data_IF_851612578018
#
_entry.id   IF_851612578018
#
_cell.length_a   1.000
_cell.length_b   1.000
_cell.length_c   1.000
_cell.angle_alpha   90.00
_cell.angle_beta   90.00
_cell.angle_gamma   90.00
#
_symmetry.space_group_name_H-M   'P 1'
#
loop_
_entity.id
_entity.type
_entity.pdbx_description
1 polymer ?
#
# COMPACT_ATOMS: atom_id res chain seq x y z
N UNK A 1 -9.77 37.95 -7.54
CA UNK A 1 -8.69 37.14 -7.85
C UNK A 1 -9.18 35.69 -8.11
N UNK A 2 -9.12 35.43 -9.89
CA UNK A 2 -9.84 34.20 -11.00
C UNK A 2 -8.36 33.59 -11.02
N UNK A 3 -7.93 32.81 -10.48
CA UNK A 3 -6.20 32.11 -11.00
C UNK A 3 -6.45 31.21 -12.12
N UNK A 4 -7.91 30.90 -12.58
CA UNK A 4 -7.94 29.21 -12.80
C UNK A 4 -8.96 28.67 -13.79
N UNK A 5 -9.11 29.82 -14.98
CA UNK A 5 -10.24 29.66 -16.08
C UNK A 5 -10.20 29.58 -17.25
N UNK A 6 -8.88 28.42 -17.47
CA UNK A 6 -8.16 28.17 -18.93
C UNK A 6 -8.59 26.57 -19.29
N UNK A 7 -8.95 26.34 -20.60
CA UNK A 7 -8.77 24.78 -20.95
C UNK A 7 -7.35 24.46 -20.94
N UNK A 8 -6.27 25.22 -21.46
CA UNK A 8 -4.86 24.95 -20.86
C UNK A 8 -4.53 24.86 -19.37
N UNK A 9 -5.17 25.57 -18.51
CA UNK A 9 -4.49 25.13 -16.81
C UNK A 9 -4.97 23.52 -16.76
N UNK A 10 -6.49 23.29 -16.99
CA UNK A 10 -7.04 22.59 -17.00
C UNK A 10 -6.16 20.79 -17.52
N UNK A 11 -5.56 20.99 -18.67
CA UNK A 11 -4.45 20.23 -19.43
C UNK A 11 -3.40 20.13 -19.09
N UNK A 12 -2.69 21.32 -18.04
CA UNK A 12 -1.70 21.52 -17.21
C UNK A 12 -1.51 20.77 -16.35
N UNK A 13 -2.83 20.99 -15.28
CA UNK A 13 -3.10 19.89 -14.11
C UNK A 13 -2.85 18.72 -14.57
N UNK A 14 -3.91 17.85 -15.36
CA UNK A 14 -3.75 16.63 -15.64
C UNK A 14 -2.20 16.06 -16.28
N UNK A 15 -1.45 17.12 -16.97
CA UNK A 15 -0.21 16.51 -17.54
C UNK A 15 0.40 16.70 -16.08
N UNK A 16 0.70 17.71 -15.42
CA UNK A 16 1.25 17.67 -14.11
C UNK A 16 0.77 16.41 -13.00
N UNK A 17 -0.60 16.03 -13.09
CA UNK A 17 -0.91 14.92 -13.04
C UNK A 17 -0.07 13.34 -12.89
N UNK A 18 0.08 13.63 -14.14
CA UNK A 18 0.56 12.39 -14.83
C UNK A 18 2.37 12.32 -14.93
N UNK A 19 2.60 13.59 -14.59
CA UNK A 19 3.68 13.62 -14.54
C UNK A 19 4.45 12.95 -13.10
N UNK A 20 3.38 12.85 -11.85
CA UNK A 20 3.41 12.90 -10.23
C UNK A 20 3.09 11.91 -10.43
N UNK A 21 2.43 11.11 -11.49
CA UNK A 21 2.45 9.17 -11.21
C UNK A 21 3.95 8.74 -11.28
N UNK A 22 4.33 8.13 -9.81
CA UNK A 22 5.18 7.19 -9.88
C UNK A 22 5.27 6.14 -11.09
N UNK A 23 6.34 6.62 -11.81
CA UNK A 23 6.79 5.32 -13.46
C UNK A 23 7.39 4.33 -12.38
N UNK A 24 6.76 3.70 -11.53
CA UNK A 24 7.23 2.18 -10.77
C UNK A 24 6.86 1.13 -11.39
N UNK A 25 7.32 1.01 -12.94
CA UNK A 25 6.84 -0.39 -13.33
C UNK A 25 8.22 -0.84 -13.26
N UNK A 26 8.03 -1.54 -11.59
CA UNK A 26 9.44 -2.46 -10.94
C UNK A 26 8.66 -3.65 -11.60
N UNK A 27 9.35 -3.79 -13.08
CA UNK A 27 9.49 -4.86 -14.13
C UNK A 27 10.62 -5.64 -13.82
N UNK A 28 11.27 -6.05 -12.54
CA UNK A 28 12.22 -6.81 -12.21
C UNK A 28 12.48 -7.90 -13.79
N UNK A 29 13.82 -7.73 -14.67
CA UNK A 29 13.92 -8.77 -15.39
C UNK A 29 13.53 -10.22 -15.69
N UNK A 30 12.96 -11.03 -16.40
CA UNK A 30 12.61 -12.01 -16.65
C UNK A 30 11.53 -12.04 -16.96
N UNK A 31 10.74 -13.34 -17.38
CA UNK A 31 9.83 -13.33 -17.59
C UNK A 31 9.19 -14.03 -16.51
N UNK A 32 7.85 -14.63 -15.83
CA UNK A 32 7.79 -15.46 -14.18
C UNK A 32 8.09 -16.97 -14.55
N UNK A 33 9.20 -17.70 -14.22
CA UNK A 33 9.50 -18.77 -14.31
C UNK A 33 8.38 -19.56 -13.82
N UNK A 34 7.97 -20.73 -14.69
CA UNK A 34 6.92 -21.88 -13.86
C UNK A 34 7.10 -22.23 -12.80
N UNK A 35 8.78 -22.55 -12.72
CA UNK A 35 9.07 -23.85 -11.53
C UNK A 35 9.87 -22.52 -10.40
N UNK A 36 9.50 -21.68 -10.47
CA UNK A 36 9.85 -20.62 -9.13
C UNK A 36 8.47 -20.51 -8.39
N UNK A 37 7.89 -21.15 -7.69
CA UNK A 37 6.91 -21.00 -6.62
C UNK A 37 7.47 -19.76 -6.02
N UNK A 38 8.37 -19.44 -5.48
CA UNK A 38 8.26 -18.20 -4.48
C UNK A 38 8.60 -17.00 -5.13
N UNK A 39 9.07 -17.00 -6.29
CA UNK A 39 8.90 -15.74 -7.19
C UNK A 39 7.43 -15.63 -7.56
N UNK A 40 7.02 -16.67 -8.01
CA UNK A 40 5.57 -16.62 -8.09
C UNK A 40 4.54 -15.95 -7.36
N UNK A 41 4.80 -16.78 -6.32
CA UNK A 41 4.01 -16.08 -4.50
C UNK A 41 4.58 -14.92 -4.09
N UNK A 42 5.28 -14.45 -4.23
CA UNK A 42 6.21 -12.86 -4.01
C UNK A 42 5.15 -11.96 -4.91
N UNK A 43 5.11 -12.17 -6.38
CA UNK A 43 4.44 -11.40 -7.71
C UNK A 43 3.03 -11.46 -7.28
N UNK A 44 2.10 -12.70 -7.05
CA UNK A 44 0.92 -12.20 -6.61
C UNK A 44 0.34 -11.87 -5.10
N UNK A 45 1.37 -11.73 -4.41
CA UNK A 45 0.79 -10.88 -3.61
C UNK A 45 1.18 -9.54 -3.36
N UNK A 46 1.97 -9.17 -4.04
CA UNK A 46 2.55 -7.79 -4.66
C UNK A 46 1.18 -7.26 -5.38
N UNK A 47 0.62 -7.74 -6.45
CA UNK A 47 -0.44 -7.37 -6.51
C UNK A 47 -1.54 -7.58 -6.31
N UNK A 48 -1.88 -8.51 -5.29
CA UNK A 48 -2.86 -8.35 -4.07
C UNK A 48 -2.95 -7.22 -3.25
N UNK A 49 -1.74 -6.81 -2.78
CA UNK A 49 -1.73 -5.80 -1.90
C UNK A 49 -1.86 -4.46 -2.17
N UNK A 50 -1.41 -4.39 -3.80
CA UNK A 50 -2.01 -2.93 -4.57
C UNK A 50 -3.71 -2.80 -4.64
N UNK A 51 -4.16 -3.78 -5.25
CA UNK A 51 -5.62 -3.98 -5.31
C UNK A 51 -6.08 -3.80 -3.77
N UNK A 52 -5.58 -4.44 -3.15
CA UNK A 52 -6.29 -4.05 -1.65
C UNK A 52 -6.09 -3.09 -1.19
N UNK A 53 -4.86 -2.46 -1.43
CA UNK A 53 -4.90 -0.77 -1.33
C UNK A 53 -6.12 0.09 -1.85
N UNK A 54 -5.87 0.03 -3.13
CA UNK A 54 -6.70 0.69 -3.99
C UNK A 54 -8.39 0.64 -3.38
N UNK A 55 -8.95 -0.30 -2.96
CA UNK A 55 -10.30 -1.27 -2.75
C UNK A 55 -10.48 -0.46 -1.61
N UNK A 56 -9.73 -0.46 -0.26
CA UNK A 56 -9.69 0.10 0.96
C UNK A 56 -9.65 1.22 0.76
N UNK A 57 -8.77 2.68 0.10
CA UNK A 57 -8.91 3.73 0.37
C UNK A 57 -10.31 3.95 -0.55
N UNK A 58 -10.36 3.09 -1.88
CA UNK A 58 -11.79 3.87 -2.38
C UNK A 58 -13.00 3.54 -1.62
N UNK A 59 -13.18 2.45 -0.87
CA UNK A 59 -14.08 2.25 0.50
C UNK A 59 -14.46 3.09 0.87
N UNK A 60 -13.81 3.77 1.59
CA UNK A 60 -13.50 4.94 2.79
C UNK A 60 -14.81 5.76 2.63
N UNK A 61 -15.34 5.98 1.29
CA UNK A 61 -16.67 6.68 1.35
C UNK A 61 -17.80 5.76 1.13
N UNK A 62 -17.48 4.64 1.27
CA UNK A 62 -18.91 3.29 1.76
C UNK A 62 -18.86 2.92 2.83
N UNK A 63 -18.53 3.39 3.93
CA UNK A 63 -18.94 2.96 5.26
C UNK A 63 -19.20 3.82 6.41
N UNK A 64 -19.76 3.86 7.32
CA UNK A 64 -19.73 4.42 8.12
C UNK A 64 -18.77 5.27 8.95
N UNK A 65 -19.17 6.68 9.10
CA UNK A 65 -18.02 7.61 9.43
C UNK A 65 -16.95 6.64 10.52
N UNK A 66 -17.17 6.17 11.78
CA UNK A 66 -16.69 5.65 12.71
C UNK A 66 -15.20 4.62 12.42
N UNK A 67 -15.74 4.05 11.10
CA UNK A 67 -15.20 3.12 10.59
C UNK A 67 -13.87 3.63 9.80
N UNK A 68 -14.14 4.77 8.72
CA UNK A 68 -13.52 5.73 7.61
C UNK A 68 -11.80 5.54 8.00
N UNK A 69 -11.75 5.99 9.53
CA UNK A 69 -9.74 5.60 9.69
C UNK A 69 -9.56 4.47 9.67
N UNK A 70 -10.75 3.90 10.31
CA UNK A 70 -9.96 2.32 10.14
C UNK A 70 -9.60 1.66 8.75
N UNK A 71 -10.32 1.87 7.94
CA UNK A 71 -9.97 1.52 6.17
C UNK A 71 -9.13 2.33 5.67
N UNK A 72 -8.72 3.37 6.43
CA UNK A 72 -7.29 4.13 5.66
C UNK A 72 -6.26 3.98 6.41
N UNK A 73 -6.19 3.45 7.83
CA UNK A 73 -4.96 2.88 8.04
C UNK A 73 -4.49 1.22 7.63
N UNK A 74 -5.45 0.64 7.23
CA UNK A 74 -5.64 -0.90 6.23
C UNK A 74 -5.07 -0.38 5.27
N UNK A 75 -5.45 0.59 4.17
CA UNK A 75 -4.64 0.74 3.42
C UNK A 75 -3.52 1.39 3.40
N UNK A 76 -3.11 2.17 4.07
CA UNK A 76 -1.57 2.62 4.56
C UNK A 76 -0.69 1.12 4.54
N UNK A 77 -1.27 0.23 5.53
CA UNK A 77 -0.33 -1.19 5.67
C UNK A 77 -0.87 -1.43 4.17
N UNK A 78 -1.22 -1.78 3.73
CA UNK A 78 -1.37 -2.81 2.23
C UNK A 78 0.07 -1.93 1.54
N UNK A 79 -0.14 -0.83 1.46
CA UNK A 79 0.97 0.21 0.45
C UNK A 79 2.08 -0.38 1.14
N UNK A 80 2.50 0.32 2.17
CA UNK A 80 3.92 -0.09 2.51
C UNK A 80 4.16 -1.60 2.69
N UNK A 81 3.29 -2.76 2.34
CA UNK A 81 3.89 -3.68 2.03
C UNK A 81 3.87 -4.23 0.68
N UNK A 82 2.79 -3.28 -0.25
CA UNK A 82 3.08 -3.67 -1.49
C UNK A 82 4.39 -3.10 -1.88
N UNK A 83 5.25 -1.92 -1.13
CA UNK A 83 6.16 -1.62 -1.85
C UNK A 83 7.34 -2.55 -1.91
N UNK A 84 7.46 -2.95 -0.22
CA UNK A 84 8.51 -3.64 0.31
C UNK A 84 8.08 -5.31 -0.25
N UNK A 85 7.42 -5.80 -1.10
CA UNK A 85 7.19 -6.77 -1.35
C UNK A 85 7.43 -6.71 -2.69
N UNK A 86 7.60 -6.17 -3.53
CA UNK A 86 8.60 -5.51 -4.70
C UNK A 86 9.50 -5.42 -4.72
N UNK A 87 10.42 -5.11 -3.76
CA UNK A 87 11.73 -5.14 -3.65
C UNK A 87 12.19 -6.23 -2.59
N UNK A 88 11.12 -7.19 -2.34
CA UNK A 88 11.75 -8.34 -1.58
C UNK A 88 11.63 -8.97 -2.90
N UNK A 89 10.82 -9.36 -3.47
CA UNK A 89 10.57 -10.11 -5.20
C UNK A 89 12.20 -9.71 -5.31
N UNK A 90 12.44 -8.86 -5.83
CA UNK A 90 13.81 -8.51 -6.64
C UNK A 90 14.96 -9.02 -6.41
N UNK A 91 15.01 -8.56 -4.72
CA UNK A 91 16.21 -9.93 -4.14
C UNK A 91 15.91 -11.50 -4.90
N UNK A 92 14.66 -11.96 -3.82
CA UNK A 92 14.75 -13.24 -4.64
C UNK A 92 14.75 -13.89 -5.93
N UNK A 93 14.57 -13.00 -7.22
CA UNK A 93 14.84 -13.06 -8.14
C UNK A 93 16.28 -13.05 -8.31
N UNK A 94 16.89 -11.80 -8.06
CA UNK A 94 18.02 -11.82 -8.53
C UNK A 94 19.11 -12.28 -7.98
N UNK A 95 19.30 -12.89 -6.60
CA UNK A 95 19.60 -13.93 -5.59
C UNK A 95 19.98 -15.21 -5.01
N UNK A 96 18.57 -15.39 -5.49
CA UNK A 96 17.80 -16.45 -4.79
C UNK A 96 17.71 -16.75 -2.96
N UNK A 97 18.51 -15.40 -2.53
CA UNK A 97 18.55 -14.80 -1.29
C UNK A 97 16.84 -14.96 -0.48
N UNK A 98 17.30 -15.35 0.98
CA UNK A 98 15.77 -14.88 1.73
C UNK A 98 15.95 -13.09 2.06
N UNK A 99 14.69 -12.06 1.70
CA UNK A 99 14.90 -10.85 1.71
C UNK A 99 14.81 -10.55 3.43
N UNK A 100 15.90 -10.96 3.89
CA UNK A 100 15.02 -10.56 5.96
C UNK A 100 15.33 -9.53 6.17
N UNK A 101 16.31 -8.46 5.77
CA UNK A 101 16.33 -6.93 5.62
C UNK A 101 15.10 -6.32 5.45
N UNK A 102 14.81 -6.41 4.18
CA UNK A 102 13.41 -5.69 3.82
C UNK A 102 12.17 -6.25 4.61
N UNK A 103 11.83 -7.25 4.96
CA UNK A 103 10.99 -8.09 6.10
C UNK A 103 10.74 -7.63 6.90
N UNK A 104 11.96 -7.03 8.09
CA UNK A 104 11.68 -6.45 9.02
C UNK A 104 11.91 -5.14 8.85
N UNK A 105 12.02 -4.25 8.02
CA UNK A 105 12.06 -2.69 7.62
C UNK A 105 10.60 -3.23 7.84
N UNK A 106 9.31 -3.54 6.86
CA UNK A 106 8.29 -3.99 5.93
C UNK A 106 7.25 -3.95 7.82
N UNK A 107 7.65 -4.63 8.41
CA UNK A 107 6.97 -5.26 10.01
C UNK A 107 7.27 -4.26 11.23
N UNK A 108 8.77 -3.19 11.09
CA UNK A 108 8.39 -2.46 12.06
C UNK A 108 7.91 -1.16 11.76
N UNK A 109 6.88 -1.44 10.57
CA UNK A 109 5.95 -0.28 10.02
C UNK A 109 4.50 -0.39 10.36
N UNK A 110 4.69 -1.53 9.56
CA UNK A 110 3.31 -2.10 9.35
C UNK A 110 2.35 -2.53 10.93
N UNK A 111 3.34 -3.38 11.72
CA UNK A 111 3.07 -3.84 13.11
C UNK A 111 2.47 -2.32 13.92
N UNK A 112 3.17 -1.53 13.94
CA UNK A 112 2.50 -0.87 15.09
C UNK A 112 1.13 -0.04 14.21
N UNK A 113 1.04 0.00 12.96
CA UNK A 113 -0.08 0.03 12.17
C UNK A 113 -1.38 -0.38 12.41
N UNK A 114 -0.98 -1.88 12.26
CA UNK A 114 -1.85 -2.92 12.98
C UNK A 114 -2.54 -2.59 14.32
N UNK A 115 -1.49 -2.56 15.22
CA UNK A 115 -2.00 -1.81 16.90
C UNK A 115 -2.71 -0.65 16.97
N UNK A 116 -2.35 0.26 16.25
CA UNK A 116 -3.42 1.38 15.91
C UNK A 116 -5.02 1.01 15.56
N UNK A 117 -5.06 -0.06 14.41
CA UNK A 117 -6.14 -0.69 13.75
C UNK A 117 -6.75 -0.97 14.49
N UNK A 118 -6.12 -2.16 15.40
CA UNK A 118 -7.26 -2.53 16.49
C UNK A 118 -7.12 -1.90 17.72
N UNK A 119 -7.24 -0.82 18.14
CA UNK A 119 -7.23 -0.06 18.62
C UNK A 119 -8.71 0.78 18.68
N UNK A 120 -8.42 1.57 17.10
CA UNK A 120 -9.48 1.71 16.49
C UNK A 120 -10.91 1.29 16.51
N UNK A 121 -10.51 -0.31 15.99
CA UNK A 121 -11.63 -1.11 15.86
C UNK A 121 -12.16 -1.23 17.25
N UNK A 122 -12.01 -1.14 18.20
CA UNK A 122 -12.21 -1.35 19.45
C UNK A 122 -12.98 -0.07 20.20
N UNK A 123 -12.15 1.20 19.52
CA UNK A 123 -12.64 2.48 19.92
C UNK A 123 -14.32 2.77 19.19
N UNK A 124 -14.67 2.24 17.78
CA UNK A 124 -15.40 2.04 17.40
C UNK A 124 -16.91 1.38 17.82
N UNK A 125 -16.77 0.56 18.82
CA UNK A 125 -17.68 -0.08 19.37
C UNK A 125 -17.72 -0.06 21.25
N UNK A 126 -16.89 0.12 21.81
CA UNK A 126 -16.54 -0.02 22.96
C UNK A 126 -15.85 1.90 23.97
N UNK A 127 -16.05 1.96 24.67
CA UNK A 127 -15.21 2.89 25.75
C UNK A 127 -13.76 2.42 25.95
N UNK A 128 -12.85 2.53 25.22
CA UNK A 128 -11.40 1.82 25.44
C UNK A 128 -10.22 3.26 26.14
N UNK A 129 -9.52 2.56 26.79
CA UNK A 129 -8.74 2.95 27.44
C UNK A 129 -7.37 3.69 26.55
N UNK A 130 -6.88 5.24 26.34
CA UNK A 130 -6.14 5.33 25.47
C UNK A 130 -4.46 4.05 25.78
N UNK A 131 -4.75 4.18 26.82
CA UNK A 131 -3.06 3.24 27.78
C UNK A 131 -3.48 1.73 27.84
N UNK A 132 -4.03 0.99 26.63
CA UNK A 132 -4.66 -0.59 26.73
C UNK A 132 -3.31 -1.42 25.70
N UNK A 133 -2.26 -0.79 25.57
CA UNK A 133 -0.51 -1.41 25.23
C UNK A 133 0.52 -1.40 25.74
#
# INVERSE_FOLDING_TARGET
>A
MKLFSGKATKTALIAAALAITPTVAFAAGGNLESNDFVGISFWLISMALVASTAFFFIETQRVEGKWKTSLTVSGLVTLVAAVHYFYMRDVWVATGETPTVYRYIDWLITVPLLMIEFYLILRAIANVSSGIF
#
